data_IF_479838712812
#
_entry.id   IF_479838712812
#
_cell.length_a   1.000
_cell.length_b   1.000
_cell.length_c   1.000
_cell.angle_alpha   90.00
_cell.angle_beta   90.00
_cell.angle_gamma   90.00
#
_symmetry.space_group_name_H-M   'P 1'
#
loop_
_entity.id
_entity.type
_entity.pdbx_description
1 polymer ?
#
# COMPACT_ATOMS: atom_id res chain seq x y z
N UNK A 1 -6.41 10.29 -0.01
CA UNK A 1 -5.49 8.79 0.29
C UNK A 1 -4.45 8.62 1.39
N UNK A 2 -3.52 9.43 1.95
CA UNK A 2 -2.74 9.27 2.60
C UNK A 2 -3.49 9.29 4.08
N UNK A 3 -3.23 8.46 4.98
CA UNK A 3 -3.89 8.02 6.06
C UNK A 3 -5.00 6.83 5.43
N UNK A 4 -5.61 6.06 4.94
CA UNK A 4 -6.29 5.05 4.40
C UNK A 4 -5.49 4.06 4.78
N UNK A 5 -6.19 2.65 5.56
CA UNK A 5 -5.91 1.47 5.53
C UNK A 5 -6.13 0.88 4.15
N UNK A 6 -5.40 0.35 3.58
CA UNK A 6 -5.48 -0.95 3.09
C UNK A 6 -5.38 -1.98 2.60
N UNK A 7 -5.38 -3.05 1.69
CA UNK A 7 -4.69 -4.61 2.26
C UNK A 7 -3.55 -5.10 1.42
N UNK A 8 -2.38 -5.39 0.98
CA UNK A 8 -1.95 -6.37 -0.08
C UNK A 8 -2.64 -7.09 -0.76
N UNK A 9 -2.31 -6.94 -2.10
CA UNK A 9 -2.66 -7.66 -2.90
C UNK A 9 -2.22 -8.18 -3.78
N UNK A 10 -0.69 -7.99 -3.95
CA UNK A 10 0.83 -8.28 -4.34
C UNK A 10 1.66 -7.46 -3.84
N UNK A 11 2.62 -8.63 -3.36
CA UNK A 11 3.86 -8.70 -2.48
C UNK A 11 4.53 -7.14 -3.22
N UNK A 12 4.75 -6.38 -1.80
CA UNK A 12 5.35 -4.88 -1.87
C UNK A 12 6.80 -5.97 -1.05
N UNK A 13 7.88 -4.81 -1.89
CA UNK A 13 9.21 -5.05 -1.89
C UNK A 13 10.29 -4.02 -2.55
N UNK A 14 11.73 -4.00 -1.90
CA UNK A 14 12.83 -3.32 -2.65
C UNK A 14 12.60 -3.74 -3.82
N UNK A 15 12.50 -2.53 -4.78
CA UNK A 15 12.61 -2.11 -5.86
C UNK A 15 11.37 -3.43 -6.87
N UNK A 16 10.30 -3.99 -5.95
CA UNK A 16 9.51 -4.47 -6.68
C UNK A 16 8.05 -3.31 -6.11
N UNK A 17 6.84 -3.21 -7.44
CA UNK A 17 5.95 -2.72 -7.34
C UNK A 17 4.99 -3.52 -7.06
N UNK A 18 4.49 -3.90 -5.90
CA UNK A 18 3.36 -4.43 -5.19
C UNK A 18 2.74 -3.68 -5.51
N UNK A 19 1.14 -4.17 -5.01
CA UNK A 19 -0.52 -3.58 -5.10
C UNK A 19 -1.09 -3.80 -4.15
N UNK A 20 -1.81 -2.71 -3.84
CA UNK A 20 -2.75 -2.65 -2.88
C UNK A 20 -4.28 -2.39 -3.22
N UNK A 21 -5.69 -2.79 -2.38
CA UNK A 21 -6.65 -2.58 -2.30
C UNK A 21 -7.48 -1.49 -1.75
N UNK A 22 -7.34 -0.41 -1.62
CA UNK A 22 -8.10 0.72 -0.73
C UNK A 22 -9.36 0.94 -0.77
N UNK A 23 -9.80 0.90 0.75
CA UNK A 23 -11.44 1.30 0.44
C UNK A 23 -11.59 3.07 0.28
N UNK A 24 -12.07 3.80 -0.55
CA UNK A 24 -12.82 4.81 -1.37
C UNK A 24 -14.08 4.99 -0.59
N UNK A 25 -14.32 6.22 -1.02
CA UNK A 25 -15.90 6.50 -1.33
C UNK A 25 -17.03 5.90 -2.03
N UNK A 26 -17.51 5.23 -1.66
CA UNK A 26 -18.68 3.82 -2.21
C UNK A 26 -17.52 2.78 -2.89
N UNK A 27 -16.53 2.43 -2.58
CA UNK A 27 -16.25 1.15 -3.36
C UNK A 27 -14.61 0.93 -2.49
N UNK A 28 -14.00 0.15 -3.78
CA UNK A 28 -12.86 -0.30 -3.51
C UNK A 28 -11.62 -0.01 -5.05
N UNK A 29 -10.61 0.81 -4.56
CA UNK A 29 -9.46 1.04 -5.81
C UNK A 29 -7.93 0.12 -5.64
N UNK A 30 -7.89 -0.44 -6.20
CA UNK A 30 -6.47 -1.69 -6.62
C UNK A 30 -5.02 0.44 -6.77
N UNK A 31 -4.38 0.66 -6.13
CA UNK A 31 -2.71 1.21 -6.69
C UNK A 31 -2.25 0.02 -6.30
N UNK A 32 -0.84 1.02 -7.59
CA UNK A 32 0.47 -0.03 -7.26
C UNK A 32 1.26 0.97 -5.96
N UNK A 33 2.13 -0.13 -5.11
CA UNK A 33 2.19 0.04 -4.18
C UNK A 33 3.80 0.09 -3.80
N UNK A 34 4.51 0.99 -3.10
CA UNK A 34 5.85 1.22 -2.44
C UNK A 34 5.92 0.81 -1.32
N UNK A 35 7.22 0.39 -0.84
CA UNK A 35 7.40 0.71 0.79
C UNK A 35 7.88 1.69 0.99
N UNK A 36 7.15 2.51 2.26
CA UNK A 36 7.68 3.55 2.48
C UNK A 36 9.32 4.19 2.65
N UNK A 37 9.42 3.13 3.79
CA UNK A 37 10.83 2.85 4.17
C UNK A 37 11.87 2.19 2.74
N UNK A 38 11.02 2.40 1.62
CA UNK A 38 12.28 2.01 0.21
C UNK A 38 12.83 0.62 0.21
N UNK A 39 12.62 -0.29 1.47
CA UNK A 39 13.90 -1.86 2.13
C UNK A 39 12.77 -2.48 2.68
N UNK A 40 11.14 -1.91 3.35
CA UNK A 40 10.43 -3.03 3.93
C UNK A 40 10.19 -3.82 2.72
N UNK A 41 9.91 -5.22 2.86
CA UNK A 41 8.70 -6.49 1.95
C UNK A 41 7.99 -6.31 2.92
N UNK A 42 6.43 -6.59 2.52
CA UNK A 42 4.93 -6.83 2.96
C UNK A 42 4.24 -7.44 1.75
N UNK A 43 3.77 -8.81 3.02
CA UNK A 43 3.76 -9.77 2.20
C UNK A 43 2.27 -10.01 1.49
N UNK A 44 1.43 -10.26 0.46
CA UNK A 44 -0.10 -10.34 0.47
C UNK A 44 -0.37 -10.86 1.54
N UNK A 45 -1.78 -9.76 1.93
CA UNK A 45 -2.54 -10.17 2.95
C UNK A 45 -2.64 -8.83 4.34
N UNK A 46 -1.21 -8.82 4.39
CA UNK A 46 -0.77 -7.35 5.13
C UNK A 46 -2.34 -6.21 5.07
N UNK A 47 -2.11 -5.80 6.47
CA UNK A 47 -3.06 -4.58 6.20
C UNK A 47 -2.23 -3.35 6.57
N UNK A 48 -2.05 -2.47 5.41
CA UNK A 48 -1.10 -1.09 5.20
C UNK A 48 -1.87 -0.07 5.63
N UNK A 49 -1.22 1.24 5.77
CA UNK A 49 -1.46 2.55 6.16
C UNK A 49 -0.55 3.24 4.68
N UNK A 50 -1.70 3.79 4.13
CA UNK A 50 -0.94 4.89 3.10
C UNK A 50 -0.68 5.99 3.62
N UNK A 51 1.44 6.36 3.40
CA UNK A 51 1.43 7.46 3.75
C UNK A 51 1.95 8.64 3.07
N UNK A 52 1.74 7.95 1.55
CA UNK A 52 2.09 8.90 0.72
C UNK A 52 0.82 8.87 -0.76
N UNK A 53 0.74 9.19 -1.25
CA UNK A 53 -0.40 9.53 -2.56
C UNK A 53 0.49 10.56 -3.73
N UNK A 54 0.61 10.15 -4.76
CA UNK A 54 1.18 9.77 -5.74
C UNK A 54 0.12 9.84 -7.12
N UNK A 55 -0.67 10.56 -7.38
CA UNK A 55 -1.84 10.64 -8.28
C UNK A 55 -1.28 10.46 -9.69
N UNK A 56 -2.24 9.04 -10.41
CA UNK A 56 -3.34 8.96 -9.87
C UNK A 56 -3.71 7.31 -9.45
N UNK A 57 -2.17 6.49 -9.32
CA UNK A 57 -3.01 4.97 -9.18
C UNK A 57 -1.51 4.68 -7.59
N UNK A 58 -0.55 5.67 -7.61
CA UNK A 58 0.76 5.47 -6.76
C UNK A 58 0.67 5.52 -5.54
N UNK A 59 0.61 4.83 -4.40
CA UNK A 59 0.98 5.02 -2.89
C UNK A 59 1.91 4.46 -2.02
N UNK A 60 2.93 5.06 -1.67
CA UNK A 60 3.88 4.15 -0.45
C UNK A 60 2.94 4.40 0.60
N UNK A 61 3.41 3.04 1.33
CA UNK A 61 2.50 2.34 2.39
C UNK A 61 3.58 2.06 3.44
N UNK A 62 3.16 1.73 4.18
CA UNK A 62 3.92 1.20 5.26
C UNK A 62 2.91 -0.18 6.70
N UNK A 63 3.67 -1.23 7.04
CA UNK A 63 2.49 -2.21 7.58
C UNK A 63 1.88 -1.26 8.59
N UNK A 64 0.66 -1.56 8.81
CA UNK A 64 -0.16 -1.09 10.00
C UNK A 64 0.36 -1.69 11.09
N UNK A 65 0.34 -2.41 11.75
CA UNK A 65 1.21 -3.09 12.74
C UNK A 65 2.38 -3.16 12.41
N UNK A 66 3.14 -3.03 13.62
CA UNK A 66 4.46 -4.01 13.84
C UNK A 66 3.98 -5.71 13.80
N UNK A 67 5.10 -5.84 12.82
CA UNK A 67 5.42 -7.68 12.62
C UNK A 67 5.66 -8.31 13.67
#
# INVERSE_FOLDING_TARGET
MVGLMGRVTGTIGPGLVGEVIVRVRGGAEHFLAYPASGTDRIERGTVVMVVEYLPPRTVYVQAAYDS
#
